data_IF_311652262211
#
_entry.id   IF_311652262211
#
_cell.length_a   1.000
_cell.length_b   1.000
_cell.length_c   1.000
_cell.angle_alpha   90.00
_cell.angle_beta   90.00
_cell.angle_gamma   90.00
#
_symmetry.space_group_name_H-M   'P 1'
#
loop_
_entity.id
_entity.type
_entity.pdbx_description
1 polymer ?
#
# COMPACT_ATOMS: atom_id res chain seq x y z
N UNK A 1 18.99 28.67 43.47
CA UNK A 1 18.70 27.06 44.27
C UNK A 1 17.73 26.96 44.08
N UNK A 2 17.78 25.64 42.33
CA UNK A 2 16.19 25.19 41.99
C UNK A 2 16.67 23.84 41.79
N UNK A 3 17.84 23.08 41.59
CA UNK A 3 18.17 21.79 41.61
C UNK A 3 18.56 20.73 43.00
N UNK A 4 18.10 20.76 43.67
CA UNK A 4 18.91 20.14 44.66
C UNK A 4 17.08 19.29 45.31
N UNK A 5 15.81 20.34 45.30
CA UNK A 5 14.74 19.54 45.94
C UNK A 5 14.41 18.45 44.94
N UNK A 6 14.57 18.53 43.56
CA UNK A 6 13.93 17.57 42.74
C UNK A 6 14.79 16.38 42.30
N UNK A 7 15.55 15.44 43.19
CA UNK A 7 16.21 14.65 43.39
C UNK A 7 15.89 13.82 44.73
N UNK A 8 15.49 14.81 45.90
CA UNK A 8 15.00 14.24 46.84
C UNK A 8 13.19 13.54 47.25
N UNK A 9 12.86 13.90 45.87
CA UNK A 9 11.29 13.38 45.86
C UNK A 9 10.95 12.55 45.29
N UNK A 10 12.29 11.48 44.57
CA UNK A 10 12.03 10.53 43.55
C UNK A 10 12.41 9.16 44.28
N UNK A 11 12.67 9.34 45.12
CA UNK A 11 14.17 7.98 45.76
C UNK A 11 13.15 7.88 46.82
N UNK A 12 11.61 8.44 47.44
CA UNK A 12 10.88 7.67 48.53
C UNK A 12 9.76 7.46 47.94
N UNK A 13 9.10 6.01 47.62
CA UNK A 13 8.04 5.81 47.27
C UNK A 13 6.90 6.25 47.26
N UNK A 14 6.23 7.42 46.51
CA UNK A 14 5.18 7.53 47.15
C UNK A 14 4.53 8.22 45.74
N UNK A 15 3.99 6.98 45.53
CA UNK A 15 3.09 6.75 43.55
C UNK A 15 1.70 6.63 43.83
N UNK A 16 1.52 6.00 45.63
CA UNK A 16 0.32 5.99 45.62
C UNK A 16 -1.31 6.96 45.91
N UNK A 17 -0.31 8.24 46.42
CA UNK A 17 -0.99 8.89 47.29
C UNK A 17 -1.48 10.52 46.30
N UNK A 18 -1.07 10.88 45.06
CA UNK A 18 -1.34 11.60 44.20
C UNK A 18 -2.65 11.25 43.54
N UNK A 19 -2.86 10.17 43.74
CA UNK A 19 -4.25 9.40 42.61
C UNK A 19 -5.38 9.68 43.63
N UNK A 20 -5.33 10.47 44.85
CA UNK A 20 -6.48 10.14 45.77
C UNK A 20 -6.82 11.54 46.44
N UNK A 21 -6.23 12.47 45.86
CA UNK A 21 -6.19 13.87 45.70
C UNK A 21 -7.18 14.98 45.16
N UNK A 22 -7.13 14.12 44.13
CA UNK A 22 -8.04 15.05 42.69
C UNK A 22 -9.54 14.58 43.00
N UNK A 23 -10.39 13.71 42.81
CA UNK A 23 -10.70 13.20 43.31
C UNK A 23 -12.00 13.05 44.24
N UNK A 24 -11.52 14.26 45.54
CA UNK A 24 -12.63 14.77 46.56
C UNK A 24 -12.26 16.19 46.60
N UNK A 25 -11.82 16.94 46.23
CA UNK A 25 -12.01 18.04 47.27
C UNK A 25 -11.81 19.27 46.42
N UNK A 26 -12.35 19.55 45.37
CA UNK A 26 -12.71 20.80 44.41
C UNK A 26 -13.94 20.83 43.93
N UNK A 27 -15.17 20.99 44.32
CA UNK A 27 -16.37 22.21 44.08
C UNK A 27 -17.29 20.85 45.64
N UNK A 28 -17.87 21.83 46.57
CA UNK A 28 -18.75 23.11 46.06
C UNK A 28 -18.72 24.16 47.41
N UNK A 29 -18.88 25.20 47.08
CA UNK A 29 -19.85 26.36 47.41
C UNK A 29 -18.81 27.48 47.60
N UNK A 30 -18.73 27.98 46.77
CA UNK A 30 -18.54 29.78 47.00
C UNK A 30 -19.60 30.43 46.02
N UNK A 31 -20.52 30.84 47.40
CA UNK A 31 -21.92 32.35 46.15
C UNK A 31 -21.09 33.67 46.37
N UNK A 32 -20.63 33.50 45.01
CA UNK A 32 -20.18 35.10 44.71
C UNK A 32 -21.15 35.96 43.70
N UNK A 33 -20.51 37.18 44.73
CA UNK A 33 -22.09 38.32 44.20
C UNK A 33 -22.37 38.53 42.92
N UNK A 34 -23.61 38.74 43.02
CA UNK A 34 -25.01 39.01 41.59
C UNK A 34 -23.79 40.29 40.48
N UNK A 35 -23.24 40.04 39.77
CA UNK A 35 -22.53 40.75 38.79
C UNK A 35 -23.43 40.86 37.58
N UNK A 36 -24.24 42.20 37.10
CA UNK A 36 -24.73 42.40 36.31
C UNK A 36 -24.30 41.47 34.56
N UNK A 37 -25.17 40.75 34.39
CA UNK A 37 -25.48 40.13 32.88
C UNK A 37 -25.10 40.62 31.62
N UNK A 38 -23.84 40.71 31.44
CA UNK A 38 -23.36 40.91 29.84
C UNK A 38 -24.09 39.87 29.55
N UNK A 39 -24.69 39.93 28.52
CA UNK A 39 -25.03 38.78 27.08
C UNK A 39 -23.90 37.82 26.29
N UNK A 40 -23.97 36.89 27.41
CA UNK A 40 -22.80 35.76 26.64
C UNK A 40 -23.56 35.34 25.15
N UNK A 41 -22.81 35.98 24.21
CA UNK A 41 -23.13 35.33 22.62
C UNK A 41 -23.07 33.86 22.97
N UNK A 42 -23.69 33.53 22.88
CA UNK A 42 -23.93 31.94 22.86
C UNK A 42 -22.88 31.40 21.88
N UNK A 43 -21.82 31.38 21.53
CA UNK A 43 -21.11 30.65 20.71
C UNK A 43 -21.46 29.61 20.65
N UNK A 44 -22.55 29.35 19.88
CA UNK A 44 -22.60 28.02 19.26
C UNK A 44 -21.51 27.90 18.45
N UNK A 45 -20.82 26.71 19.36
CA UNK A 45 -20.06 26.02 18.93
C UNK A 45 -20.60 24.88 17.69
N UNK A 46 -21.00 25.41 16.44
CA UNK A 46 -21.08 24.66 15.42
C UNK A 46 -19.97 23.54 15.38
N UNK A 47 -19.85 22.62 15.81
CA UNK A 47 -19.10 21.76 15.27
C UNK A 47 -19.54 21.27 14.12
N UNK A 48 -18.49 22.07 13.57
CA UNK A 48 -18.55 21.98 11.99
C UNK A 48 -18.55 19.89 11.65
N UNK A 49 -19.24 19.99 11.22
CA UNK A 49 -19.07 17.97 10.54
C UNK A 49 -17.67 18.13 9.75
N UNK A 50 -16.69 17.69 10.10
CA UNK A 50 -15.62 17.29 9.41
C UNK A 50 -15.51 17.99 8.30
N UNK A 51 -15.17 19.00 7.27
CA UNK A 51 -15.21 19.15 6.02
C UNK A 51 -14.67 18.49 4.87
N UNK A 52 -13.95 17.97 5.53
CA UNK A 52 -12.64 16.46 4.92
C UNK A 52 -12.82 16.36 3.82
N UNK A 53 -14.01 15.95 3.27
CA UNK A 53 -14.37 14.75 1.66
C UNK A 53 -14.61 15.49 0.62
N UNK A 54 -15.25 16.64 0.79
CA UNK A 54 -15.46 17.83 -0.68
C UNK A 54 -14.40 18.51 -1.07
N UNK A 55 -13.42 19.18 -0.81
CA UNK A 55 -12.71 20.59 -1.09
C UNK A 55 -11.27 19.27 -1.76
N UNK A 56 -11.00 18.38 -1.08
CA UNK A 56 -9.86 17.42 -1.61
C UNK A 56 -10.36 16.49 -2.99
N UNK A 57 -11.77 15.93 -2.71
CA UNK A 57 -11.93 15.22 -4.69
C UNK A 57 -12.62 16.39 -5.18
N UNK A 58 -12.63 17.81 -5.10
CA UNK A 58 -13.09 19.10 -6.01
C UNK A 58 -11.35 19.06 -6.59
N UNK A 59 -10.47 19.27 -5.88
CA UNK A 59 -9.08 19.44 -6.04
C UNK A 59 -8.25 18.32 -7.13
N UNK A 60 -9.16 17.01 -6.82
CA UNK A 60 -8.37 15.84 -7.74
C UNK A 60 -9.28 16.12 -9.12
N UNK A 61 -10.34 16.40 -9.08
CA UNK A 61 -11.12 16.23 -10.23
C UNK A 61 -10.77 17.79 -10.99
N UNK A 62 -9.91 18.79 -10.55
CA UNK A 62 -9.91 19.69 -11.19
C UNK A 62 -8.31 19.06 -11.94
N UNK A 63 -7.49 18.06 -11.02
CA UNK A 63 -5.84 18.56 -11.56
C UNK A 63 -5.81 16.77 -12.50
N UNK A 64 -6.75 15.65 -12.76
CA UNK A 64 -6.57 14.81 -12.87
C UNK A 64 -7.88 14.37 -14.20
N UNK A 65 -9.35 15.44 -14.20
CA UNK A 65 -10.22 15.29 -15.53
C UNK A 65 -9.52 16.31 -16.40
N UNK A 66 -8.71 15.82 -17.86
CA UNK A 66 -9.12 16.90 -18.58
C UNK A 66 -10.47 16.96 -19.89
N UNK A 67 -10.82 16.36 -19.12
CA UNK A 67 -12.03 16.12 -20.24
C UNK A 67 -13.16 16.15 -19.32
N UNK A 68 -14.75 17.00 -19.41
CA UNK A 68 -16.19 16.85 -19.29
C UNK A 68 -16.50 15.48 -18.40
N UNK A 69 -16.33 14.48 -19.64
CA UNK A 69 -16.81 12.93 -19.34
C UNK A 69 -15.70 12.18 -18.56
N UNK A 70 -14.28 12.36 -18.35
CA UNK A 70 -13.52 11.94 -17.11
C UNK A 70 -14.20 12.58 -15.97
N UNK A 71 -15.09 13.95 -16.35
CA UNK A 71 -15.21 14.41 -14.56
C UNK A 71 -16.10 13.82 -14.12
N UNK A 72 -17.41 13.72 -15.06
CA UNK A 72 -18.37 12.42 -14.37
C UNK A 72 -17.96 11.28 -14.29
N UNK A 73 -17.13 10.77 -15.18
CA UNK A 73 -17.19 9.36 -14.24
C UNK A 73 -16.05 9.28 -13.19
N UNK A 74 -15.21 10.46 -13.31
CA UNK A 74 -14.22 10.52 -11.68
C UNK A 74 -15.43 10.83 -10.67
N UNK A 75 -16.12 11.41 -11.00
CA UNK A 75 -17.03 11.77 -9.92
C UNK A 75 -17.93 10.68 -9.31
N UNK A 76 -18.75 9.74 -10.42
CA UNK A 76 -18.99 8.54 -9.81
C UNK A 76 -18.42 7.31 -9.03
N UNK A 77 -16.91 7.46 -9.63
CA UNK A 77 -15.85 6.53 -8.79
C UNK A 77 -15.39 7.45 -7.77
N UNK A 78 -15.66 8.30 -7.52
CA UNK A 78 -15.07 8.67 -6.25
C UNK A 78 -16.82 8.78 -5.08
N UNK A 79 -17.36 8.15 -5.57
CA UNK A 79 -18.40 7.70 -4.72
C UNK A 79 -18.29 6.29 -3.81
N UNK A 80 -17.65 6.21 -2.81
CA UNK A 80 -17.18 5.30 -1.97
C UNK A 80 -18.44 4.39 -1.75
N UNK A 81 -19.51 5.28 -1.37
CA UNK A 81 -20.85 4.43 -0.38
C UNK A 81 -21.54 3.17 -1.59
N UNK A 82 -20.97 3.67 -3.02
CA UNK A 82 -21.47 2.49 -4.11
C UNK A 82 -20.53 1.08 -4.23
N UNK A 83 -21.21 -0.05 -4.82
CA UNK A 83 -19.77 -0.99 -4.82
C UNK A 83 -19.58 -0.87 -6.66
N UNK A 84 -18.70 -1.04 -6.93
CA UNK A 84 -18.39 -1.31 -8.46
C UNK A 84 -19.36 -2.07 -9.06
N UNK A 85 -20.08 -2.97 -8.84
CA UNK A 85 -21.29 -3.98 -9.37
C UNK A 85 -22.47 -3.22 -9.48
N UNK A 86 -22.62 -1.83 -9.02
CA UNK A 86 -24.21 -0.77 -9.10
C UNK A 86 -23.38 0.01 -10.19
N UNK A 87 -22.05 0.85 -10.33
CA UNK A 87 -21.54 1.51 -11.14
C UNK A 87 -21.45 0.95 -12.26
N UNK A 88 -20.63 -0.05 -12.77
CA UNK A 88 -20.95 -0.30 -14.56
C UNK A 88 -22.40 0.02 -15.00
N UNK A 89 -22.75 -1.05 -14.54
CA UNK A 89 -24.69 -0.63 -15.56
C UNK A 89 -24.66 0.35 -15.64
N UNK A 90 -24.37 1.39 -15.08
CA UNK A 90 -24.69 3.09 -15.34
C UNK A 90 -24.38 3.69 -15.83
N UNK A 91 -22.78 3.31 -16.52
CA UNK A 91 -22.04 4.07 -17.58
C UNK A 91 -22.53 3.97 -18.64
N UNK A 92 -22.06 4.91 -19.51
CA UNK A 92 -22.04 4.71 -21.00
C UNK A 92 -21.32 3.47 -21.85
N UNK A 93 -21.98 2.95 -23.01
CA UNK A 93 -21.02 2.03 -23.82
C UNK A 93 -20.12 3.22 -24.13
N UNK A 94 -18.48 2.91 -23.89
CA UNK A 94 -17.51 3.06 -24.45
C UNK A 94 -16.52 3.89 -22.91
N UNK A 95 -17.01 3.65 -22.04
CA UNK A 95 -16.09 4.47 -20.31
C UNK A 95 -15.31 3.63 -20.27
N UNK A 96 -14.40 2.75 -20.99
CA UNK A 96 -13.28 2.09 -21.22
C UNK A 96 -12.30 3.09 -21.34
N UNK A 97 -12.57 4.20 -22.10
CA UNK A 97 -11.17 5.08 -22.99
C UNK A 97 -11.27 6.31 -22.24
N UNK A 98 -12.22 6.91 -21.56
CA UNK A 98 -12.17 7.76 -20.10
C UNK A 98 -11.44 7.51 -18.89
N UNK A 99 -11.80 6.01 -18.63
CA UNK A 99 -11.26 5.09 -18.13
C UNK A 99 -9.61 4.70 -18.11
N UNK A 100 -8.70 4.74 -18.58
CA UNK A 100 -7.48 4.80 -19.11
C UNK A 100 -6.91 5.84 -19.38
N UNK A 101 -8.02 7.20 -19.84
CA UNK A 101 -7.54 8.22 -20.06
C UNK A 101 -7.02 8.84 -18.34
N UNK A 102 -8.16 8.56 -17.67
CA UNK A 102 -8.22 9.19 -16.57
C UNK A 102 -7.41 8.40 -15.10
N UNK A 103 -6.94 7.28 -15.53
CA UNK A 103 -5.83 6.15 -14.55
C UNK A 103 -4.33 6.95 -15.16
N UNK A 104 -4.21 7.18 -16.56
CA UNK A 104 -3.15 8.04 -16.92
C UNK A 104 -2.82 9.27 -16.38
N UNK A 105 -3.63 10.46 -15.95
CA UNK A 105 -3.80 11.55 -15.38
C UNK A 105 -3.61 11.62 -14.03
N UNK A 106 -4.32 10.59 -13.54
CA UNK A 106 -4.43 10.29 -11.86
C UNK A 106 -2.69 9.71 -11.86
N UNK A 107 -1.97 8.74 -12.41
CA UNK A 107 -0.63 8.58 -12.29
C UNK A 107 0.49 9.60 -12.55
N UNK A 108 -0.14 10.72 -13.45
CA UNK A 108 1.25 11.59 -14.05
C UNK A 108 0.27 12.58 -12.84
N UNK A 109 -0.04 12.86 -12.26
CA UNK A 109 -0.86 13.84 -11.00
C UNK A 109 -0.21 13.97 -9.62
N UNK A 110 -0.31 12.31 -9.63
CA UNK A 110 0.62 11.61 -8.55
C UNK A 110 2.34 12.14 -7.89
N UNK A 111 2.59 11.68 -9.39
CA UNK A 111 3.84 11.86 -9.66
C UNK A 111 4.64 13.20 -9.12
N UNK A 112 3.56 14.24 -9.29
CA UNK A 112 4.26 15.40 -9.63
C UNK A 112 3.66 15.82 -7.67
N UNK A 113 2.64 15.84 -7.54
CA UNK A 113 2.53 16.79 -6.03
C UNK A 113 1.35 16.16 -5.70
N UNK A 114 1.44 14.85 -5.17
CA UNK A 114 0.23 14.11 -4.72
C UNK A 114 -1.03 13.96 -5.45
N UNK A 115 -1.52 14.74 -6.74
CA UNK A 115 -2.58 15.48 -7.26
C UNK A 115 -3.25 16.42 -6.23
N UNK A 116 -1.96 16.95 -5.60
CA UNK A 116 -2.53 18.28 -4.86
C UNK A 116 -3.48 17.60 -3.40
N UNK A 117 -3.09 16.86 -3.04
CA UNK A 117 -3.66 16.62 -1.62
C UNK A 117 -2.38 16.80 -0.60
N UNK A 118 -2.89 17.05 0.77
CA UNK A 118 -2.19 17.53 1.54
C UNK A 118 -2.00 16.66 2.78
N UNK A 119 -0.64 16.51 3.61
CA UNK A 119 -1.30 16.02 4.77
C UNK A 119 -2.24 16.29 6.05
N UNK A 120 -2.93 15.55 6.24
CA UNK A 120 -3.34 15.40 7.63
C UNK A 120 -3.06 16.30 8.78
N UNK A 121 -4.20 16.92 9.69
CA UNK A 121 -4.32 18.21 10.65
C UNK A 121 -2.98 17.63 11.72
N UNK A 122 -2.65 16.54 12.10
CA UNK A 122 -1.43 16.14 12.67
C UNK A 122 0.44 16.18 11.73
N UNK A 123 -0.09 16.34 10.27
CA UNK A 123 1.03 16.35 9.14
C UNK A 123 1.57 15.14 9.05
N UNK A 124 0.38 14.02 8.95
CA UNK A 124 0.61 12.23 8.71
C UNK A 124 0.55 12.45 7.10
N UNK A 125 0.97 11.82 6.25
CA UNK A 125 0.60 11.79 4.95
C UNK A 125 1.18 10.28 4.41
N UNK A 126 0.25 9.87 4.14
CA UNK A 126 0.31 8.50 3.72
C UNK A 126 -0.05 8.77 2.22
N UNK A 127 1.07 8.45 1.60
CA UNK A 127 1.07 8.95 -0.06
C UNK A 127 0.55 7.29 -1.03
N UNK A 128 0.15 5.96 -0.23
CA UNK A 128 -0.33 5.40 -0.74
C UNK A 128 -1.73 5.32 -0.76
N UNK A 129 -2.50 5.93 0.66
CA UNK A 129 -3.93 5.87 0.68
C UNK A 129 -4.42 7.24 0.45
N UNK A 130 -3.54 7.84 -0.48
CA UNK A 130 -4.22 9.14 -0.90
C UNK A 130 -5.55 8.98 -1.95
N UNK A 131 -6.70 9.78 -2.05
CA UNK A 131 -8.06 9.71 -3.02
C UNK A 131 -7.74 9.49 -3.92
N UNK A 132 -6.48 10.13 -4.43
CA UNK A 132 -6.08 10.02 -6.01
C UNK A 132 -5.43 8.69 -6.16
N UNK A 133 -5.03 7.42 -5.47
CA UNK A 133 -4.51 5.88 -4.72
C UNK A 133 -6.04 5.13 -5.09
N UNK A 134 -6.48 5.57 -4.44
CA UNK A 134 -8.34 4.90 -3.71
C UNK A 134 -9.14 5.15 -5.16
N UNK A 135 -9.32 6.34 -5.80
CA UNK A 135 -9.85 6.25 -7.22
C UNK A 135 -8.97 5.46 -8.02
N UNK A 136 -7.83 5.27 -8.04
CA UNK A 136 -7.15 4.72 -9.01
C UNK A 136 -7.45 2.60 -9.81
N UNK A 137 -7.31 2.65 -7.78
CA UNK A 137 -7.31 1.31 -7.50
C UNK A 137 -9.46 0.58 -7.72
N UNK A 138 -10.16 1.95 -7.44
CA UNK A 138 -11.19 1.46 -7.96
C UNK A 138 -11.44 1.54 -9.44
N UNK A 139 -10.82 2.55 -10.47
CA UNK A 139 -11.08 2.42 -11.74
C UNK A 139 -10.54 1.28 -12.16
N UNK A 140 -9.28 0.86 -12.09
CA UNK A 140 -8.57 -0.34 -12.27
C UNK A 140 -9.45 -1.79 -11.86
N UNK A 141 -9.91 -1.95 -10.27
CA UNK A 141 -11.14 -2.61 -10.35
C UNK A 141 -12.51 -2.85 -11.27
N UNK A 142 -12.58 -2.14 -11.34
CA UNK A 142 -14.04 -1.51 -12.75
C UNK A 142 -13.19 -2.36 -14.08
N UNK A 143 -12.31 -1.79 -14.38
CA UNK A 143 -11.47 -2.47 -16.04
C UNK A 143 -11.89 -4.25 -15.57
N UNK A 144 -10.75 -4.42 -14.51
CA UNK A 144 -10.89 -5.96 -14.59
C UNK A 144 -12.19 -6.61 -14.67
N UNK A 145 -12.78 -5.97 -13.94
CA UNK A 145 -14.23 -6.39 -13.51
C UNK A 145 -14.84 -6.54 -14.87
N UNK A 146 -14.70 -5.79 -15.66
CA UNK A 146 -15.28 -5.52 -17.26
C UNK A 146 -14.59 -6.55 -18.00
N UNK A 147 -13.47 -6.84 -18.10
CA UNK A 147 -12.77 -7.75 -18.63
C UNK A 147 -13.23 -9.72 -18.38
N UNK A 148 -13.03 -9.57 -17.19
CA UNK A 148 -13.58 -10.88 -16.39
C UNK A 148 -15.23 -11.27 -16.93
N UNK A 149 -15.79 -10.40 -17.28
CA UNK A 149 -17.25 -10.59 -17.83
C UNK A 149 -17.88 -10.62 -19.10
N UNK A 150 -16.66 -9.92 -19.40
CA UNK A 150 -17.21 -10.00 -21.11
C UNK A 150 -15.93 -10.51 -22.20
N UNK A 151 -15.06 -10.76 -21.16
CA UNK A 151 -12.74 -11.21 -22.39
C UNK A 151 -12.95 -10.08 -23.24
N UNK A 152 -13.37 -8.98 -23.10
CA UNK A 152 -12.77 -7.86 -24.15
C UNK A 152 -11.87 -7.60 -23.99
N UNK A 153 -10.51 -7.22 -24.91
CA UNK A 153 -9.61 -6.68 -24.42
C UNK A 153 -9.49 -5.27 -24.18
N UNK A 154 -10.45 -4.56 -24.91
CA UNK A 154 -10.75 -2.81 -24.64
C UNK A 154 -10.54 -2.57 -23.30
N UNK A 155 -11.02 -3.47 -22.21
CA UNK A 155 -11.12 -3.00 -21.09
C UNK A 155 -9.18 -3.39 -20.11
N UNK A 156 -8.59 -4.19 -21.32
CA UNK A 156 -7.09 -4.17 -20.83
C UNK A 156 -6.17 -2.62 -21.21
N UNK A 157 -5.40 -2.60 -20.23
CA UNK A 157 -4.68 -1.09 -20.03
C UNK A 157 -3.31 -1.25 -20.88
N UNK A 158 -2.80 -0.86 -21.14
CA UNK A 158 -0.73 -0.74 -22.07
C UNK A 158 -0.36 -0.89 -20.40
N UNK A 159 0.73 -1.91 -21.30
CA UNK A 159 2.47 -2.74 -20.13
C UNK A 159 2.95 -1.56 -19.47
N UNK A 160 3.21 -0.19 -20.35
CA UNK A 160 3.49 1.54 -19.48
C UNK A 160 3.18 1.63 -18.16
N UNK A 161 2.03 1.68 -18.52
CA UNK A 161 1.17 2.41 -17.27
C UNK A 161 0.75 1.31 -15.99
N UNK A 162 0.94 -0.61 -16.34
CA UNK A 162 0.79 -1.50 -16.05
C UNK A 162 2.10 -1.50 -15.14
N UNK A 163 3.06 -1.03 -15.64
CA UNK A 163 4.30 -0.72 -15.08
C UNK A 163 5.11 -0.36 -13.93
N UNK A 164 4.08 1.44 -13.83
CA UNK A 164 4.04 2.38 -13.03
C UNK A 164 3.38 1.48 -11.74
N UNK A 165 2.43 0.92 -11.93
CA UNK A 165 1.32 1.10 -11.43
C UNK A 165 1.83 -0.29 -9.76
N UNK A 166 2.71 -0.98 -10.77
CA UNK A 166 3.53 -2.08 -9.97
C UNK A 166 4.88 -1.93 -8.40
N UNK A 167 5.51 -0.30 -9.06
CA UNK A 167 5.94 0.03 -7.89
C UNK A 167 5.42 1.04 -7.02
N UNK A 168 3.97 1.09 -6.90
CA UNK A 168 3.42 1.90 -6.22
C UNK A 168 3.69 1.19 -4.63
N UNK A 169 3.92 2.21 -3.67
CA UNK A 169 3.53 1.41 -2.18
C UNK A 169 2.28 0.75 -1.74
N UNK A 170 0.93 0.80 -2.55
CA UNK A 170 -0.56 0.55 -2.90
C UNK A 170 -0.67 -0.77 -3.02
N UNK A 171 -0.68 -1.87 -1.88
CA UNK A 171 -0.78 -3.33 -2.00
C UNK A 171 -1.84 -3.41 -3.38
N UNK A 172 -3.34 -2.75 -3.27
CA UNK A 172 -4.39 -3.12 -3.62
C UNK A 172 -4.33 -3.03 -5.29
N UNK A 173 -3.72 -1.84 -5.46
CA UNK A 173 -3.01 -1.17 -7.03
C UNK A 173 -2.07 -2.47 -7.77
N UNK A 174 -1.54 -3.10 -6.67
CA UNK A 174 -0.03 -3.81 -7.75
C UNK A 174 -1.47 -5.07 -7.61
N UNK A 175 -1.77 -5.52 -6.83
CA UNK A 175 -2.93 -6.97 -7.07
C UNK A 175 -3.77 -6.68 -8.40
N UNK A 176 -4.49 -5.68 -8.14
CA UNK A 176 -4.98 -5.34 -9.59
C UNK A 176 -4.29 -5.08 -10.63
N UNK A 177 -2.93 -4.63 -10.69
CA UNK A 177 -2.20 -4.25 -11.68
C UNK A 177 -1.77 -5.81 -12.77
N UNK A 178 -1.44 -7.14 -11.30
CA UNK A 178 -1.10 -8.45 -11.32
C UNK A 178 -2.61 -8.76 -12.64
N UNK A 179 -3.08 -8.70 -12.24
CA UNK A 179 -4.95 -9.56 -12.76
C UNK A 179 -4.90 -8.71 -13.97
N UNK A 180 -4.40 -7.49 -14.76
CA UNK A 180 -4.28 -7.18 -15.81
C UNK A 180 -3.19 -7.76 -16.10
N UNK A 181 -2.19 -8.10 -15.88
CA UNK A 181 -1.05 -8.23 -16.55
C UNK A 181 -0.77 -10.00 -16.88
N UNK A 182 -1.29 -10.63 -15.87
CA UNK A 182 -1.96 -12.11 -16.21
C UNK A 182 -3.08 -12.13 -17.14
N UNK A 183 -3.83 -11.43 -17.56
CA UNK A 183 -4.96 -11.72 -18.64
C UNK A 183 -4.28 -11.32 -19.76
N UNK A 184 -3.04 -9.96 -19.91
CA UNK A 184 -2.28 -9.82 -21.18
C UNK A 184 -1.59 -10.90 -21.07
N UNK A 185 -1.26 -11.83 -20.71
CA UNK A 185 0.10 -13.27 -20.55
C UNK A 185 1.67 -12.46 -20.58
N UNK A 186 1.52 -11.25 -19.68
CA UNK A 186 2.71 -10.53 -19.67
C UNK A 186 2.99 -10.24 -18.20
N UNK A 187 2.68 -11.24 -17.29
CA UNK A 187 2.86 -10.99 -15.54
C UNK A 187 4.19 -11.81 -15.83
N UNK A 188 4.89 -12.60 -16.23
CA UNK A 188 6.14 -12.86 -15.85
C UNK A 188 7.46 -11.97 -16.44
N UNK A 189 6.96 -11.18 -17.79
CA UNK A 189 8.03 -9.96 -18.49
C UNK A 189 7.87 -8.86 -17.63
N UNK A 190 6.68 -8.61 -17.27
CA UNK A 190 6.53 -7.70 -15.84
C UNK A 190 7.04 -7.86 -14.67
N UNK A 191 7.26 -9.15 -14.11
CA UNK A 191 8.07 -9.18 -12.97
C UNK A 191 9.86 -8.88 -12.96
N UNK A 192 10.01 -9.40 -14.08
CA UNK A 192 11.32 -9.16 -14.66
C UNK A 192 12.40 -7.97 -14.63
N UNK A 193 11.08 -6.81 -14.85
CA UNK A 193 10.91 -4.99 -14.86
C UNK A 193 11.41 -4.55 -13.58
N UNK A 194 10.75 -4.92 -12.64
CA UNK A 194 10.88 -4.80 -11.53
C UNK A 194 12.05 -5.09 -10.65
N UNK A 195 12.51 -4.58 -9.46
CA UNK A 195 13.57 -5.01 -8.65
C UNK A 195 13.73 -4.75 -7.68
N UNK A 196 14.91 -5.28 -6.61
CA UNK A 196 14.19 -5.19 -5.15
C UNK A 196 13.42 -5.53 -4.43
N UNK A 197 13.33 -4.41 -3.11
CA UNK A 197 11.95 -4.90 -2.46
C UNK A 197 10.66 -5.00 -3.13
N UNK A 198 10.23 -4.22 -3.85
CA UNK A 198 9.57 -4.01 -5.08
C UNK A 198 9.13 -5.51 -5.45
N UNK A 199 10.27 -5.93 -6.21
CA UNK A 199 9.79 -7.34 -6.56
C UNK A 199 9.48 -8.51 -5.72
N UNK A 200 10.15 -8.10 -4.46
CA UNK A 200 9.62 -9.37 -3.26
C UNK A 200 8.62 -9.27 -2.81
N UNK A 201 7.41 -7.87 -2.35
CA UNK A 201 6.53 -7.26 -2.31
C UNK A 201 5.59 -7.80 -3.30
N UNK A 202 5.96 -7.65 -4.51
CA UNK A 202 5.01 -8.11 -5.48
C UNK A 202 4.64 -9.36 -5.38
N UNK A 203 5.83 -10.30 -5.02
CA UNK A 203 5.54 -11.81 -5.17
C UNK A 203 4.96 -12.95 -3.76
N UNK A 204 5.22 -11.47 -2.64
CA UNK A 204 4.24 -11.98 -1.44
C UNK A 204 2.67 -11.89 -1.65
N UNK A 205 2.49 -10.08 -2.36
CA UNK A 205 0.80 -10.56 -2.97
C UNK A 205 0.33 -11.31 -3.93
N UNK A 206 1.44 -11.75 -4.54
CA UNK A 206 1.00 -13.24 -5.44
C UNK A 206 0.82 -14.22 -5.04
N UNK A 207 1.65 -14.29 -4.08
CA UNK A 207 1.22 -15.75 -3.56
C UNK A 207 -0.10 -16.09 -2.93
N UNK A 208 -0.63 -15.08 -2.72
CA UNK A 208 -2.33 -15.39 -1.68
C UNK A 208 -3.07 -15.67 -3.31
N UNK A 209 -2.70 -15.17 -4.04
CA UNK A 209 -3.69 -15.04 -5.29
C UNK A 209 -2.92 -15.99 -6.65
N UNK A 210 -2.32 -16.89 -6.44
CA UNK A 210 -1.62 -17.67 -7.28
C UNK A 210 -1.48 -19.72 -7.28
N UNK A 211 -1.05 -20.01 -7.80
CA UNK A 211 -0.73 -21.40 -7.61
C UNK A 211 0.22 -21.33 -7.23
N UNK A 212 1.10 -22.25 -6.51
CA UNK A 212 2.10 -23.18 -5.65
C UNK A 212 3.07 -23.02 -6.76
N UNK A 213 3.11 -23.77 -7.93
CA UNK A 213 3.91 -24.17 -9.33
C UNK A 213 4.16 -22.72 -9.93
N UNK A 214 2.47 -22.08 -10.09
CA UNK A 214 2.63 -20.96 -10.96
C UNK A 214 3.61 -19.75 -9.73
N UNK A 215 3.65 -19.85 -8.40
CA UNK A 215 4.08 -18.93 -8.00
C UNK A 215 5.90 -19.04 -7.86
N UNK A 216 6.08 -20.43 -7.78
CA UNK A 216 7.81 -21.10 -8.22
C UNK A 216 8.26 -20.43 -9.39
N UNK A 217 7.55 -20.32 -10.73
CA UNK A 217 8.13 -19.80 -12.09
C UNK A 217 7.92 -18.26 -11.63
N UNK A 218 7.13 -17.93 -11.05
CA UNK A 218 7.56 -16.23 -11.08
C UNK A 218 8.67 -15.88 -10.14
N UNK A 219 8.99 -16.83 -9.11
CA UNK A 219 10.42 -16.14 -8.56
C UNK A 219 11.17 -16.77 -9.15
N UNK A 220 11.34 -17.42 -9.85
CA UNK A 220 12.24 -18.00 -10.81
C UNK A 220 12.18 -16.95 -12.03
N UNK A 221 11.06 -16.53 -12.72
CA UNK A 221 11.40 -15.06 -13.40
C UNK A 221 12.16 -13.98 -12.78
N UNK A 222 11.76 -13.78 -11.54
CA UNK A 222 12.26 -12.22 -10.41
C UNK A 222 13.40 -12.68 -10.33
N UNK A 223 14.14 -14.09 -10.11
CA UNK A 223 15.45 -14.43 -9.72
C UNK A 223 16.49 -14.17 -11.19
N UNK A 224 15.60 -14.80 -12.41
CA UNK A 224 16.34 -15.02 -13.69
C UNK A 224 17.01 -13.16 -13.87
N UNK A 225 18.42 -13.27 -14.09
CA UNK A 225 19.28 -11.82 -14.48
C UNK A 225 19.21 -10.89 -13.72
N UNK A 226 18.53 -11.01 -12.32
CA UNK A 226 18.56 -10.22 -11.13
C UNK A 226 19.79 -9.64 -10.15
N UNK A 227 19.72 -8.27 -10.31
CA UNK A 227 20.90 -8.14 -9.42
C UNK A 227 20.75 -8.90 -7.93
N UNK A 228 22.12 -8.52 -7.48
CA UNK A 228 21.80 -9.27 -6.17
C UNK A 228 21.22 -8.70 -4.90
N UNK A 229 20.82 -7.43 -4.80
CA UNK A 229 19.70 -7.02 -4.12
C UNK A 229 17.91 -7.56 -3.92
N UNK A 230 18.31 -7.48 -5.77
CA UNK A 230 16.90 -8.20 -5.54
C UNK A 230 16.94 -9.53 -4.87
N UNK A 231 17.63 -10.80 -5.36
CA UNK A 231 17.96 -11.79 -4.50
C UNK A 231 17.85 -11.96 -3.53
N UNK A 232 18.15 -10.83 -2.77
CA UNK A 232 18.52 -10.99 -1.13
C UNK A 232 17.23 -10.01 -1.11
N UNK A 233 16.76 -9.57 -1.22
CA UNK A 233 15.00 -9.61 -0.76
C UNK A 233 14.22 -10.27 -0.64
N UNK A 234 13.82 -10.81 -2.01
CA UNK A 234 13.74 -12.07 -2.72
C UNK A 234 13.79 -13.29 -1.36
N UNK A 235 14.94 -13.46 -1.04
CA UNK A 235 14.70 -14.38 0.17
C UNK A 235 14.67 -14.25 1.23
N UNK A 236 14.52 -12.94 1.34
CA UNK A 236 14.09 -12.15 2.51
C UNK A 236 12.17 -12.91 2.92
N UNK A 237 11.58 -12.67 1.72
CA UNK A 237 10.19 -12.69 1.81
C UNK A 237 10.23 -14.45 1.48
N UNK A 238 10.30 -15.12 0.87
CA UNK A 238 10.45 -16.67 0.19
C UNK A 238 10.37 -17.19 1.59
N UNK A 239 11.38 -16.75 3.01
CA UNK A 239 10.90 -17.80 4.22
C UNK A 239 9.45 -17.72 4.35
N UNK A 240 9.21 -17.08 4.13
CA UNK A 240 7.57 -16.58 4.39
C UNK A 240 6.52 -17.24 3.65
N UNK A 241 6.96 -17.52 2.58
CA UNK A 241 6.13 -17.93 1.17
C UNK A 241 6.05 -19.74 1.64
N UNK A 242 4.64 -20.27 1.32
CA UNK A 242 4.50 -21.31 1.92
C UNK A 242 4.35 -22.47 0.47
N UNK A 243 6.04 -22.55 0.28
CA UNK A 243 6.32 -23.90 -0.81
C UNK A 243 7.05 -25.05 0.29
N UNK A 244 7.30 -26.60 -0.77
CA UNK A 244 7.80 -27.52 -0.39
C UNK A 244 9.55 -27.61 -0.33
N UNK A 245 10.21 -28.84 -0.50
CA UNK A 245 11.39 -28.72 -0.55
C UNK A 245 11.74 -28.95 -2.42
N UNK A 246 10.76 -29.68 -3.56
CA UNK A 246 11.35 -29.70 -4.27
C UNK A 246 10.82 -27.98 -5.27
N UNK A 247 10.36 -27.32 -4.33
CA UNK A 247 10.01 -25.84 -5.09
C UNK A 247 10.92 -24.89 -4.67
N UNK A 248 11.52 -25.09 -3.59
CA UNK A 248 12.90 -24.67 -2.72
C UNK A 248 14.04 -24.71 -4.01
N UNK A 249 14.36 -25.76 -3.89
CA UNK A 249 15.15 -26.40 -4.35
C UNK A 249 15.47 -26.00 -6.22
N UNK A 250 14.01 -25.97 -6.65
CA UNK A 250 14.31 -25.28 -7.95
C UNK A 250 14.60 -23.57 -7.85
N UNK A 251 14.49 -23.07 -6.76
CA UNK A 251 14.28 -21.32 -6.91
C UNK A 251 16.30 -21.34 -6.54
N UNK A 252 16.81 -22.27 -5.59
CA UNK A 252 18.17 -22.63 -5.17
C UNK A 252 19.01 -23.00 -6.56
N UNK A 253 18.58 -23.80 -7.36
CA UNK A 253 19.11 -23.57 -8.95
C UNK A 253 19.34 -22.07 -9.38
N UNK A 254 17.87 -21.68 -9.76
CA UNK A 254 18.03 -20.46 -10.34
C UNK A 254 19.21 -19.78 -9.98
N UNK A 255 19.94 -19.35 -8.75
CA UNK A 255 20.09 -18.20 -8.56
C UNK A 255 21.98 -18.83 -8.19
N UNK A 256 22.35 -19.78 -8.33
CA UNK A 256 23.16 -20.67 -8.52
C UNK A 256 24.76 -19.54 -9.15
N UNK A 257 23.90 -18.71 -10.32
CA UNK A 257 24.69 -17.85 -11.01
C UNK A 257 25.29 -16.78 -9.89
N UNK A 258 24.93 -16.61 -9.66
CA UNK A 258 24.99 -15.51 -8.64
C UNK A 258 26.52 -15.62 -7.74
N UNK A 259 26.82 -16.99 -7.29
CA UNK A 259 27.69 -17.51 -6.40
C UNK A 259 29.11 -16.60 -7.12
N UNK A 260 29.16 -16.81 -8.11
CA UNK A 260 30.97 -16.37 -9.10
C UNK A 260 30.32 -14.78 -9.35
N UNK A 261 29.36 -14.25 -9.57
CA UNK A 261 29.12 -13.14 -10.23
C UNK A 261 29.11 -11.98 -8.82
N UNK A 262 28.73 -12.20 -7.35
CA UNK A 262 28.61 -11.39 -6.89
C UNK A 262 28.37 -11.87 -5.28
N UNK A 263 29.55 -12.25 -4.92
CA UNK A 263 30.33 -12.92 -3.71
C UNK A 263 29.93 -12.34 -1.99
N UNK A 264 29.44 -11.02 -2.35
CA UNK A 264 29.39 -10.48 -1.22
C UNK A 264 27.47 -11.00 -0.74
N UNK A 265 26.43 -10.76 -1.74
CA UNK A 265 25.28 -11.58 -2.19
C UNK A 265 24.97 -12.57 -1.72
N UNK A 266 26.04 -13.50 -2.44
CA UNK A 266 26.29 -14.76 -1.79
C UNK A 266 26.27 -15.35 -0.24
N UNK A 267 27.14 -14.93 0.35
CA UNK A 267 26.95 -14.91 1.65
C UNK A 267 25.46 -14.97 2.31
N UNK A 268 24.75 -13.63 1.82
CA UNK A 268 23.67 -13.19 2.49
C UNK A 268 22.38 -14.43 1.92
N UNK A 269 22.52 -14.63 0.58
CA UNK A 269 21.73 -15.93 0.06
C UNK A 269 21.67 -17.00 0.90
N UNK A 270 23.01 -17.50 1.17
CA UNK A 270 23.32 -18.92 1.46
C UNK A 270 23.38 -19.17 2.91
N UNK A 271 23.23 -17.68 3.76
CA UNK A 271 22.99 -17.70 5.07
C UNK A 271 21.13 -17.03 5.17
N UNK A 272 20.94 -16.67 4.49
CA UNK A 272 18.73 -16.47 4.20
C UNK A 272 18.82 -18.37 3.60
N UNK A 273 18.91 -18.99 3.29
CA UNK A 273 18.28 -20.27 2.64
C UNK A 273 19.08 -21.33 3.83
N UNK A 274 19.79 -21.09 3.95
CA UNK A 274 20.09 -22.40 5.25
C UNK A 274 18.90 -21.92 6.77
N UNK A 275 18.64 -20.50 6.85
CA UNK A 275 17.69 -20.14 7.65
C UNK A 275 16.45 -21.05 7.37
N UNK A 276 16.24 -20.51 6.34
CA UNK A 276 15.09 -21.24 5.63
C UNK A 276 14.99 -22.58 5.71
N UNK A 277 15.89 -23.22 5.81
CA UNK A 277 16.45 -24.86 5.69
C UNK A 277 15.96 -25.50 6.63
N UNK A 278 16.57 -24.47 7.89
CA UNK A 278 16.21 -25.10 9.14
C UNK A 278 14.89 -25.14 9.51
N UNK A 279 14.65 -23.81 9.29
CA UNK A 279 13.30 -23.18 9.94
C UNK A 279 12.04 -24.80 9.58
N UNK A 280 12.24 -25.06 8.20
CA UNK A 280 11.66 -25.96 7.27
C UNK A 280 11.64 -27.63 7.73
N UNK A 281 12.61 -27.88 8.15
CA UNK A 281 13.25 -28.94 8.19
C UNK A 281 13.68 -29.52 6.84
N UNK A 282 14.24 -28.90 5.89
CA UNK A 282 14.48 -29.34 4.52
C UNK A 282 16.00 -29.41 4.63
N UNK A 283 16.35 -30.66 3.66
CA UNK A 283 17.55 -31.42 3.96
C UNK A 283 18.96 -30.46 2.53
N UNK A 284 18.34 -29.62 2.01
CA UNK A 284 19.03 -28.82 1.18
C UNK A 284 19.18 -27.25 1.72
N UNK A 285 20.25 -26.70 0.86
CA UNK A 285 20.23 -25.10 0.79
C UNK A 285 21.51 -24.46 -0.18
N UNK A 286 21.39 -23.39 -0.16
CA UNK A 286 22.44 -22.85 -1.34
C UNK A 286 23.48 -23.37 -1.39
N UNK A 287 24.18 -23.63 -0.90
CA UNK A 287 25.53 -24.00 -0.39
C UNK A 287 25.61 -25.85 -0.77
N UNK A 288 24.30 -26.31 -0.52
CA UNK A 288 24.43 -28.18 -1.48
C UNK A 288 23.99 -28.09 -2.76
N UNK A 289 23.03 -27.11 -3.09
CA UNK A 289 22.70 -26.97 -4.51
C UNK A 289 23.59 -26.59 -5.22
N UNK A 290 24.03 -25.34 -5.20
CA UNK A 290 24.85 -24.55 -5.73
C UNK A 290 26.93 -25.19 -6.12
N UNK A 291 26.85 -26.31 -6.42
CA UNK A 291 28.34 -27.11 -5.93
C UNK A 291 29.03 -25.91 -7.35
#
# INVERSE_FOLDING_TARGET
MKGFWRKVLLTMGFAPLLFLFNKYYLLPNYDAPKTPVKKEKTVVIKVEEASAPKSELKVLSSKAAKKSTEAVLLERIQNFSKNIKEIIPSLKDEWQEEGKSLLKNLEDCQGRDFCGMQPDEDGYFDESETHARKTQVRLLEMLNQSFEESGDKKFLLDSEVLSSFLKSGNERLILQTFKQLKAKGELKSALSRISGKDSANALMLLSKSVSKEELVELIEEALQGSNGYTAVSVFEVLGKLQFDEPGFEAVLNRVCHLKNGLPQNWRAIDGLSSKIAKERGFKINAKSVCQ
#
